data_IF_587844989399
#
_entry.id   IF_587844989399
#
_cell.length_a   1.000
_cell.length_b   1.000
_cell.length_c   1.000
_cell.angle_alpha   90.00
_cell.angle_beta   90.00
_cell.angle_gamma   90.00
#
_symmetry.space_group_name_H-M   'P 1'
#
loop_
_entity.id
_entity.type
_entity.pdbx_description
1 polymer ?
#
# COMPACT_ATOMS: atom_id res chain seq x y z
N UNK A 1 16.79 18.45 23.72
CA UNK A 1 17.57 18.08 22.59
C UNK A 1 16.40 16.46 22.27
N UNK A 2 16.09 16.98 20.64
CA UNK A 2 15.21 16.29 20.15
C UNK A 2 16.18 14.85 19.14
N UNK A 3 15.48 13.74 19.82
CA UNK A 3 16.23 12.69 19.30
C UNK A 3 15.20 11.99 18.59
N UNK A 4 15.16 11.07 17.21
CA UNK A 4 14.50 10.43 16.39
C UNK A 4 13.97 9.15 16.93
N UNK A 5 12.48 8.98 16.68
CA UNK A 5 11.51 7.78 17.41
C UNK A 5 12.15 6.40 16.81
N UNK A 6 12.46 5.45 17.65
CA UNK A 6 12.96 4.45 17.71
C UNK A 6 12.12 3.59 16.62
N UNK A 7 11.91 3.63 15.99
CA UNK A 7 11.07 3.43 15.18
C UNK A 7 10.93 2.99 13.36
N UNK A 8 11.91 1.67 13.04
CA UNK A 8 12.00 0.72 13.43
C UNK A 8 13.44 0.52 14.20
N UNK A 9 14.45 1.17 13.63
CA UNK A 9 15.52 1.37 14.20
C UNK A 9 15.75 2.33 15.33
N UNK A 10 17.00 2.46 16.25
CA UNK A 10 17.19 3.15 17.58
C UNK A 10 18.09 4.45 16.60
N UNK A 11 18.19 5.51 17.45
CA UNK A 11 19.36 6.86 17.31
C UNK A 11 20.68 5.86 16.74
N UNK A 12 21.09 6.93 15.12
CA UNK A 12 22.15 6.37 14.87
C UNK A 12 21.68 5.50 13.29
N UNK A 13 20.65 5.05 13.30
CA UNK A 13 20.58 4.38 12.21
C UNK A 13 19.39 5.45 11.49
N UNK A 14 19.48 4.89 9.76
CA UNK A 14 18.55 5.93 9.07
C UNK A 14 17.25 5.19 8.97
N UNK A 15 16.78 4.30 9.37
CA UNK A 15 15.30 3.65 9.42
C UNK A 15 14.62 3.96 10.21
N UNK A 16 14.08 5.31 10.48
CA UNK A 16 13.01 5.47 10.87
C UNK A 16 11.67 6.16 10.63
N UNK A 17 11.02 5.61 10.26
CA UNK A 17 9.23 5.33 9.68
C UNK A 17 8.08 6.03 10.01
N UNK A 18 8.26 6.35 11.44
CA UNK A 18 7.34 6.51 12.95
C UNK A 18 7.38 8.43 12.71
N UNK A 19 6.21 9.32 12.63
CA UNK A 19 6.10 10.73 12.81
C UNK A 19 6.26 11.18 13.85
N UNK A 20 5.39 10.50 14.90
CA UNK A 20 6.17 10.33 16.73
C UNK A 20 6.08 8.98 17.27
N UNK A 21 6.30 9.34 18.73
CA UNK A 21 6.29 8.17 19.24
C UNK A 21 6.15 8.71 20.64
N UNK A 22 5.48 7.94 21.82
CA UNK A 22 5.95 7.99 23.09
C UNK A 22 6.28 6.84 23.81
N UNK A 23 6.40 6.83 25.04
CA UNK A 23 6.58 6.37 25.82
C UNK A 23 4.72 6.15 26.83
N UNK A 24 4.48 4.60 26.49
CA UNK A 24 3.53 4.38 27.19
C UNK A 24 3.60 4.38 28.99
N UNK A 25 3.20 4.71 29.56
CA UNK A 25 2.96 5.00 31.06
C UNK A 25 2.88 3.59 32.21
N UNK A 26 2.05 2.67 31.77
CA UNK A 26 1.82 1.13 31.91
C UNK A 26 3.11 0.67 31.73
N UNK A 27 2.82 0.00 30.52
CA UNK A 27 4.30 -0.93 30.42
C UNK A 27 5.28 -0.13 29.69
N UNK A 28 5.66 1.01 30.18
CA UNK A 28 6.83 1.27 29.50
C UNK A 28 7.54 1.42 28.21
N UNK A 29 6.84 0.45 27.24
CA UNK A 29 7.16 0.04 26.06
C UNK A 29 6.81 1.78 25.13
N UNK A 30 7.82 1.70 23.75
CA UNK A 30 7.22 3.02 23.31
C UNK A 30 6.44 2.71 22.00
N UNK A 31 5.33 3.21 22.08
CA UNK A 31 4.40 3.06 21.15
C UNK A 31 4.62 4.40 19.84
N UNK A 32 4.74 3.75 18.89
CA UNK A 32 5.12 4.52 17.12
C UNK A 32 3.64 5.00 16.41
N UNK A 33 3.76 5.95 16.32
CA UNK A 33 2.61 6.23 15.12
C UNK A 33 3.29 7.06 13.60
N UNK A 34 2.65 5.68 13.20
CA UNK A 34 3.71 5.49 11.85
C UNK A 34 3.22 6.63 11.05
N UNK A 35 4.55 6.92 9.59
CA UNK A 35 4.01 7.81 8.91
C UNK A 35 3.61 7.28 7.65
N UNK A 36 2.98 7.75 6.49
CA UNK A 36 2.20 7.14 5.48
C UNK A 36 2.72 6.25 4.93
N UNK A 37 2.20 4.94 4.82
CA UNK A 37 2.94 4.17 3.67
C UNK A 37 3.51 3.21 4.23
N UNK A 38 3.84 3.45 6.19
CA UNK A 38 3.86 2.40 7.18
C UNK A 38 2.88 2.04 8.18
N UNK A 39 2.88 0.60 8.98
CA UNK A 39 2.07 0.57 9.81
C UNK A 39 2.83 -0.50 10.49
N UNK A 40 2.37 -1.74 11.19
CA UNK A 40 3.30 -2.26 12.63
C UNK A 40 3.66 -1.48 13.75
N UNK A 41 4.11 -2.40 14.74
CA UNK A 41 4.13 -2.15 16.41
C UNK A 41 5.69 -0.96 16.17
N UNK A 42 6.22 -0.96 14.96
CA UNK A 42 7.56 -0.49 15.01
C UNK A 42 7.66 0.46 13.61
N UNK A 43 6.85 0.69 12.97
CA UNK A 43 6.99 1.14 11.52
C UNK A 43 7.33 0.07 10.35
N UNK A 44 7.18 -0.89 10.52
CA UNK A 44 8.63 -2.28 9.53
C UNK A 44 7.57 -3.10 8.99
N UNK A 45 6.46 -2.45 8.80
CA UNK A 45 5.72 -3.23 7.62
C UNK A 45 5.41 -2.39 6.42
N UNK A 46 5.18 -2.45 5.42
CA UNK A 46 4.07 -1.63 4.38
C UNK A 46 2.89 -1.60 4.90
N UNK A 47 2.10 -0.23 4.91
CA UNK A 47 0.49 -0.57 5.10
C UNK A 47 -0.01 -0.61 3.97
N UNK A 48 -1.39 -1.17 4.11
CA UNK A 48 -2.47 -1.55 2.99
C UNK A 48 -2.47 -0.59 1.80
N UNK A 49 -2.41 -1.00 0.22
CA UNK A 49 -1.88 -0.04 -0.31
C UNK A 49 -0.75 0.21 -0.51
N UNK A 50 0.38 0.19 -0.14
CA UNK A 50 1.79 0.03 0.05
C UNK A 50 2.63 -1.29 -0.29
N UNK A 51 3.57 -1.23 -0.88
CA UNK A 51 4.95 -2.49 -1.10
C UNK A 51 6.14 -2.19 -1.00
N UNK A 52 6.95 -3.10 -0.60
CA UNK A 52 8.25 -3.19 -0.07
C UNK A 52 8.97 -3.81 0.71
N UNK A 53 10.21 -3.34 1.21
CA UNK A 53 10.85 -4.09 2.85
C UNK A 53 12.16 -2.67 3.27
N UNK A 54 10.74 -1.90 4.29
CA UNK A 54 11.53 -1.37 5.25
C UNK A 54 12.74 -2.10 6.29
N UNK A 55 12.72 -3.06 6.14
CA UNK A 55 13.39 -3.69 7.10
C UNK A 55 14.96 -4.21 6.18
N UNK A 56 15.13 -3.76 5.42
CA UNK A 56 16.45 -3.92 4.13
C UNK A 56 17.20 -2.03 4.04
N UNK A 57 18.32 -2.33 4.14
CA UNK A 57 19.34 -0.94 4.06
C UNK A 57 18.85 -0.17 2.68
N UNK A 58 18.28 0.85 2.88
CA UNK A 58 17.79 1.69 1.74
C UNK A 58 16.17 1.29 1.50
N UNK A 59 15.91 0.29 2.25
CA UNK A 59 14.33 0.09 1.72
C UNK A 59 13.21 0.82 2.30
N UNK A 60 11.98 1.07 1.76
CA UNK A 60 11.11 1.79 1.90
C UNK A 60 9.75 1.38 1.91
N UNK A 61 8.87 1.76 1.76
CA UNK A 61 7.32 1.25 1.44
C UNK A 61 7.09 2.43 0.61
N UNK A 62 6.60 1.80 -0.75
CA UNK A 62 6.21 2.46 -1.77
C UNK A 62 4.40 2.44 -2.38
N UNK A 63 3.93 3.43 -2.69
CA UNK A 63 2.39 2.97 -3.29
C UNK A 63 2.56 2.44 -4.62
N UNK A 64 1.14 0.94 -4.23
CA UNK A 64 1.16 0.08 -4.98
C UNK A 64 0.33 1.10 -6.75
N UNK A 65 1.06 0.68 -8.19
CA UNK A 65 0.54 1.52 -9.00
C UNK A 65 -0.61 0.52 -9.52
N UNK A 66 -1.39 0.58 -9.09
CA UNK A 66 -2.97 0.15 -9.34
C UNK A 66 -4.05 1.09 -10.01
N UNK A 67 -3.82 2.18 -10.37
CA UNK A 67 -4.20 2.91 -11.27
C UNK A 67 -5.52 3.73 -10.37
N UNK A 68 -5.86 3.82 -9.05
CA UNK A 68 -6.74 3.89 -7.79
C UNK A 68 -7.62 2.96 -8.27
N UNK A 69 -7.64 1.86 -8.77
CA UNK A 69 -8.30 0.74 -9.60
C UNK A 69 -8.18 -0.33 -8.09
N UNK A 70 -8.06 0.68 -6.64
CA UNK A 70 -8.42 -0.62 -5.52
C UNK A 70 -8.25 -0.19 -4.43
N UNK A 71 -8.85 -0.64 -3.68
CA UNK A 71 -9.02 -0.42 -1.97
C UNK A 71 -7.66 -0.56 -0.97
N UNK A 72 -7.67 0.65 -1.01
CA UNK A 72 -5.76 1.18 0.19
C UNK A 72 -6.08 0.88 1.48
N UNK A 73 -7.62 0.53 1.91
CA UNK A 73 -7.49 0.14 3.08
C UNK A 73 -7.55 -1.66 3.25
N UNK A 74 -7.82 -2.35 2.23
CA UNK A 74 -7.23 -3.59 1.70
C UNK A 74 -6.19 -4.31 2.37
N UNK A 75 -5.47 -4.98 2.97
CA UNK A 75 -4.14 -5.70 3.34
C UNK A 75 -3.90 -6.50 2.02
N UNK A 76 -4.92 -6.92 1.25
CA UNK A 76 -4.54 -7.59 0.11
C UNK A 76 -5.34 -7.55 -1.11
N UNK A 77 -5.09 -6.00 -1.27
CA UNK A 77 -5.89 -5.51 -1.90
C UNK A 77 -4.62 -5.40 -3.46
N UNK A 78 -3.31 -5.25 -3.43
CA UNK A 78 -2.06 -5.29 -3.88
C UNK A 78 -1.10 -6.35 -3.19
N UNK A 79 -0.01 -7.18 -3.69
CA UNK A 79 0.71 -7.62 -2.64
C UNK A 79 2.24 -6.77 -2.18
N UNK A 80 1.98 -7.08 -1.42
CA UNK A 80 3.08 -6.03 -0.16
C UNK A 80 4.46 -6.27 -0.76
N UNK A 81 5.01 -7.44 -1.20
CA UNK A 81 6.53 -7.68 -1.94
C UNK A 81 7.15 -7.00 -3.22
N UNK A 82 5.87 -7.46 -3.96
CA UNK A 82 6.05 -6.60 -5.69
C UNK A 82 5.68 -5.50 -5.87
N UNK A 83 3.99 -5.30 -5.51
CA UNK A 83 3.17 -4.26 -5.73
C UNK A 83 2.31 -4.76 -6.51
N UNK A 84 1.91 -5.62 -7.02
CA UNK A 84 1.15 -6.34 -8.15
C UNK A 84 -0.28 -5.94 -7.52
N UNK A 85 -0.90 -5.49 -8.05
CA UNK A 85 -2.43 -5.23 -7.65
C UNK A 85 -3.29 -6.69 -8.00
N UNK A 86 -3.90 -7.07 -6.67
CA UNK A 86 -4.54 -8.54 -6.56
C UNK A 86 -6.18 -8.85 -6.51
N UNK A 87 -6.46 -7.35 -6.49
CA UNK A 87 -8.22 -6.88 -6.52
C UNK A 87 -8.60 -5.77 -7.06
N UNK A 88 -8.34 -5.70 -8.46
CA UNK A 88 -8.98 -4.82 -9.40
C UNK A 88 -10.67 -4.35 -8.99
N UNK A 89 -11.01 -3.04 -8.62
CA UNK A 89 -11.95 -2.46 -9.00
C UNK A 89 -12.82 -2.09 -10.14
N UNK A 90 -13.81 -1.24 -10.22
CA UNK A 90 -14.59 -1.09 -11.49
C UNK A 90 -14.36 -1.43 -12.62
N UNK A 91 -14.18 -2.81 -12.78
CA UNK A 91 -14.35 -4.08 -13.66
C UNK A 91 -13.20 -3.96 -14.66
N UNK A 92 -11.87 -3.59 -13.83
CA UNK A 92 -10.57 -3.37 -14.29
C UNK A 92 -9.76 -5.26 -13.72
N UNK A 93 -8.42 -4.91 -15.11
CA UNK A 93 -7.51 -6.11 -14.77
C UNK A 93 -6.23 -6.04 -15.21
N UNK A 94 -5.70 -6.94 -15.02
CA UNK A 94 -4.00 -7.19 -15.01
C UNK A 94 -3.30 -6.63 -14.09
N UNK A 95 -1.95 -6.44 -14.07
CA UNK A 95 -1.04 -6.13 -12.77
C UNK A 95 -0.91 -5.07 -12.17
N UNK A 96 -1.36 -4.26 -13.18
CA UNK A 96 -1.66 -2.33 -12.57
C UNK A 96 -3.40 -2.06 -13.26
N UNK A 97 -4.25 -3.02 -12.73
CA UNK A 97 -5.72 -2.53 -12.62
C UNK A 97 -5.67 -1.86 -14.18
N UNK A 98 -4.97 -1.76 -15.29
CA UNK A 98 -5.42 -0.77 -16.27
C UNK A 98 -5.43 -1.25 -17.38
N UNK A 99 -6.20 -2.78 -17.64
CA UNK A 99 -6.94 -3.07 -18.46
C UNK A 99 -8.51 -3.30 -17.75
N UNK A 100 -9.61 -3.41 -18.71
CA UNK A 100 -10.79 -4.06 -18.86
C UNK A 100 -10.78 -5.26 -18.21
N UNK A 101 -11.77 -5.83 -17.71
CA UNK A 101 -11.74 -7.08 -17.60
C UNK A 101 -12.16 -7.80 -19.14
N UNK A 102 -12.26 -8.89 -19.45
CA UNK A 102 -12.82 -9.78 -20.36
C UNK A 102 -14.06 -9.57 -20.30
N UNK A 103 -14.72 -9.15 -21.40
CA UNK A 103 -16.37 -8.53 -21.78
C UNK A 103 -16.46 -7.47 -20.88
N UNK A 104 -15.65 -6.58 -21.27
CA UNK A 104 -15.82 -5.25 -20.94
C UNK A 104 -15.05 -4.45 -21.38
N UNK A 105 -14.94 -2.94 -22.38
CA UNK A 105 -14.25 -2.34 -23.50
C UNK A 105 -14.26 -1.04 -22.79
N UNK A 106 -12.90 0.19 -22.96
CA UNK A 106 -13.49 1.54 -21.99
C UNK A 106 -11.83 1.62 -21.88
N UNK A 107 -11.32 2.53 -21.23
CA UNK A 107 -10.47 3.13 -20.62
C UNK A 107 -10.50 2.90 -18.88
N UNK A 108 -9.70 1.38 -18.28
CA UNK A 108 -9.58 1.88 -17.24
C UNK A 108 -8.55 2.55 -16.45
N UNK A 109 -8.11 3.27 -16.97
CA UNK A 109 -7.45 4.58 -15.96
C UNK A 109 -8.57 5.49 -15.61
N UNK A 110 -9.23 5.87 -16.45
CA UNK A 110 -10.67 6.26 -16.17
C UNK A 110 -11.64 5.73 -15.33
N UNK A 111 -11.81 4.76 -14.85
CA UNK A 111 -12.60 3.77 -14.35
C UNK A 111 -14.12 3.95 -15.45
N UNK A 112 -13.55 3.85 -17.12
CA UNK A 112 -14.49 3.81 -17.38
C UNK A 112 -14.99 2.50 -18.58
N UNK A 113 -14.65 1.14 -17.85
CA UNK A 113 -14.60 -0.05 -18.27
C UNK A 113 -16.30 -0.62 -18.14
N UNK A 114 -17.10 -0.40 -18.78
CA UNK A 114 -18.26 -0.74 -19.83
C UNK A 114 -18.63 -2.35 -20.18
N UNK A 115 -19.62 -3.17 -19.79
CA UNK A 115 -19.80 -4.22 -20.41
C UNK A 115 -20.26 -4.34 -21.51
N UNK A 116 -19.46 -4.84 -22.53
CA UNK A 116 -19.75 -5.20 -24.27
C UNK A 116 -21.38 -5.93 -24.31
N UNK A 117 -22.13 -5.07 -25.06
CA UNK A 117 -23.50 -5.70 -25.41
C UNK A 117 -23.27 -6.33 -26.39
N UNK A 118 -23.01 -7.61 -26.70
CA UNK A 118 -23.02 -8.24 -27.67
C UNK A 118 -24.80 -8.85 -28.34
N UNK A 119 -24.66 -7.72 -29.55
CA UNK A 119 -26.32 -8.27 -30.01
C UNK A 119 -26.45 -9.63 -30.39
N UNK A 120 -26.94 -10.62 -30.04
CA UNK A 120 -27.07 -11.69 -30.70
C UNK A 120 -27.82 -12.04 -31.90
N UNK A 121 -27.54 -11.01 -32.81
CA UNK A 121 -28.01 -10.80 -33.76
C UNK A 121 -26.85 -10.69 -34.75
N UNK A 122 -25.48 -10.41 -34.11
CA UNK A 122 -24.23 -10.25 -35.38
C UNK A 122 -24.56 -9.16 -35.69
#
# INVERSE_FOLDING_TARGET
HCRPCPCPEGPGNPRHFAASCYQDSHSRQVVCHCSPGYTGPRCDECAPGYYGDPLQPGGRCLPCQCHNNIDTTDPEACDRQTGQCLRCLYNTAGPHCAECQPGYYGDATRHSCRRCSCNMLG
#
